data_IF_037387883401
#
_entry.id   IF_037387883401
#
_cell.length_a   1.000
_cell.length_b   1.000
_cell.length_c   1.000
_cell.angle_alpha   90.00
_cell.angle_beta   90.00
_cell.angle_gamma   90.00
#
_symmetry.space_group_name_H-M   'P 1'
#
loop_
_entity.id
_entity.type
_entity.pdbx_description
1 polymer ?
#
# COMPACT_ATOMS: atom_id res chain seq x y z
N UNK A 1 -19.26 5.95 5.42
CA UNK A 1 -17.91 6.04 5.27
C UNK A 1 -17.20 4.98 5.21
N UNK A 2 -16.42 4.90 3.30
CA UNK A 2 -15.54 3.42 3.24
C UNK A 2 -14.20 3.67 4.76
N UNK A 3 -14.31 2.70 4.89
CA UNK A 3 -13.07 2.46 6.08
C UNK A 3 -11.99 1.95 5.21
N UNK A 4 -11.08 1.75 5.23
CA UNK A 4 -9.72 1.10 3.86
C UNK A 4 -8.63 0.98 4.82
N UNK A 5 -7.94 -0.17 5.24
CA UNK A 5 -6.81 -0.81 5.80
C UNK A 5 -5.95 -0.22 5.24
N UNK A 6 -4.76 0.32 5.82
CA UNK A 6 -3.20 0.22 5.02
C UNK A 6 -2.65 -1.93 5.19
N UNK A 7 -2.37 -1.81 3.32
CA UNK A 7 -1.81 -3.09 3.69
C UNK A 7 -0.52 -3.11 4.30
N UNK A 8 0.33 -2.45 4.38
CA UNK A 8 1.53 -2.87 5.29
C UNK A 8 1.45 -2.91 6.89
N UNK A 9 0.61 -1.59 7.36
CA UNK A 9 0.62 -2.26 8.69
C UNK A 9 -0.82 -2.26 9.65
N UNK A 10 -2.08 -2.75 8.92
CA UNK A 10 -3.10 -3.06 9.38
C UNK A 10 -3.94 -1.36 9.55
N UNK A 11 -3.27 -0.56 9.68
CA UNK A 11 -3.92 1.20 10.00
C UNK A 11 -5.17 1.45 9.31
N UNK A 12 -6.07 1.68 10.18
CA UNK A 12 -7.62 1.81 9.49
C UNK A 12 -7.48 3.46 8.90
N UNK A 13 -7.84 3.68 7.75
CA UNK A 13 -7.92 4.67 6.57
C UNK A 13 -9.63 5.46 7.28
N UNK A 14 -9.58 6.87 7.39
CA UNK A 14 -10.93 7.13 7.05
C UNK A 14 -10.92 8.54 6.45
N UNK A 15 -11.70 8.65 5.39
CA UNK A 15 -12.08 10.38 4.81
C UNK A 15 -11.03 10.68 3.80
N UNK A 16 -10.99 9.51 2.92
CA UNK A 16 -10.71 9.79 1.44
C UNK A 16 -8.90 9.82 1.01
N UNK A 17 -8.41 10.47 2.22
CA UNK A 17 -6.70 10.80 2.29
C UNK A 17 -6.41 9.05 2.39
N UNK A 18 -6.02 8.31 1.23
CA UNK A 18 -5.35 7.54 1.08
C UNK A 18 -4.35 7.40 -0.37
N UNK A 19 -2.93 6.51 0.16
CA UNK A 19 -2.10 6.79 -0.98
C UNK A 19 -2.46 5.37 -1.42
N UNK A 20 -3.13 5.22 -3.09
CA UNK A 20 -3.02 4.07 -3.74
C UNK A 20 -2.16 4.06 -4.54
N UNK A 21 -0.97 2.76 -4.87
CA UNK A 21 -0.37 2.19 -5.62
C UNK A 21 -0.37 0.92 -6.54
N UNK A 22 0.22 0.76 -7.87
CA UNK A 22 -0.30 -0.16 -8.49
C UNK A 22 0.80 -1.09 -7.99
N UNK A 23 0.61 -2.41 -8.08
CA UNK A 23 1.66 -3.10 -7.86
C UNK A 23 2.71 -3.00 -8.97
N UNK A 24 3.86 -3.72 -8.84
CA UNK A 24 4.48 -3.51 -10.27
C UNK A 24 4.84 -4.81 -11.05
N UNK A 25 4.26 -6.05 -10.52
CA UNK A 25 4.14 -7.36 -10.92
C UNK A 25 2.77 -7.20 -11.26
N UNK A 26 2.16 -7.29 -10.88
CA UNK A 26 0.21 -7.13 -11.22
C UNK A 26 -0.24 -5.81 -11.53
N UNK A 27 -0.39 -4.97 -12.78
CA UNK A 27 -0.76 -3.97 -12.82
C UNK A 27 -2.16 -3.53 -12.54
N UNK A 28 -3.05 -4.74 -12.52
CA UNK A 28 -4.34 -5.04 -12.07
C UNK A 28 -4.92 -4.82 -10.68
N UNK A 29 -3.60 -5.13 -9.74
CA UNK A 29 -3.92 -5.15 -8.68
C UNK A 29 -3.24 -3.08 -7.85
N UNK A 30 -4.51 -3.50 -6.76
CA UNK A 30 -4.08 -1.78 -6.20
C UNK A 30 -3.87 -1.99 -4.62
N UNK A 31 -2.59 -1.22 -4.37
CA UNK A 31 -2.37 -1.25 -2.92
C UNK A 31 -2.44 0.12 -2.06
N UNK A 32 -3.36 -0.04 -1.08
CA UNK A 32 -3.77 1.27 -0.31
C UNK A 32 -2.71 1.73 0.55
N UNK A 33 -2.25 2.39 0.98
CA UNK A 33 -1.43 3.51 2.26
C UNK A 33 -1.63 4.06 3.03
N UNK A 34 -1.13 4.25 4.07
CA UNK A 34 -1.72 5.51 4.87
C UNK A 34 -0.58 6.41 5.48
N UNK A 35 0.84 6.06 4.79
CA UNK A 35 1.57 7.36 4.65
C UNK A 35 2.92 6.39 3.12
N UNK A 36 3.55 7.34 3.36
CA UNK A 36 4.53 7.06 2.01
C UNK A 36 5.86 6.19 2.28
N UNK A 37 5.56 6.50 3.53
CA UNK A 37 6.83 5.21 4.46
C UNK A 37 6.23 4.38 4.69
N UNK A 38 4.89 3.83 4.42
CA UNK A 38 4.26 2.59 4.47
C UNK A 38 4.32 2.28 2.99
N UNK A 39 4.09 2.86 2.17
CA UNK A 39 4.45 2.62 0.70
C UNK A 39 5.57 2.18 -0.02
N UNK A 40 6.49 2.99 0.85
CA UNK A 40 8.20 2.68 0.24
C UNK A 40 8.33 1.62 1.28
N UNK A 41 8.64 1.31 2.70
CA UNK A 41 8.66 0.29 2.99
C UNK A 41 8.01 -1.42 2.03
N UNK A 42 6.90 -1.19 1.49
CA UNK A 42 6.35 -2.17 1.14
C UNK A 42 6.95 -2.14 -0.38
N UNK A 43 6.90 -1.30 -1.35
CA UNK A 43 8.09 -1.58 -2.25
C UNK A 43 9.28 -2.06 -2.07
N UNK A 44 10.23 -1.50 -1.03
CA UNK A 44 11.26 -2.05 -0.88
C UNK A 44 11.42 -3.75 -0.29
N UNK A 45 10.24 -4.21 0.53
CA UNK A 45 10.00 -5.62 0.65
C UNK A 45 9.69 -6.21 -0.95
N UNK A 46 9.15 -6.17 -1.43
CA UNK A 46 8.51 -6.42 -2.98
C UNK A 46 9.96 -6.72 -3.71
N UNK A 47 11.15 -5.40 -3.86
CA UNK A 47 12.28 -5.65 -4.29
C UNK A 47 13.01 -6.56 -3.50
N UNK A 48 13.16 -7.12 -2.44
CA UNK A 48 14.14 -8.28 -1.86
C UNK A 48 13.82 -9.51 -2.32
N UNK A 49 12.08 -9.83 -2.18
CA UNK A 49 11.46 -11.16 -2.91
C UNK A 49 11.97 -11.64 -4.49
N UNK A 50 12.86 -10.69 -5.18
CA UNK A 50 13.33 -11.22 -6.07
C UNK A 50 15.26 -11.72 -6.13
N UNK A 51 14.74 -12.40 -5.54
CA UNK A 51 16.63 -12.79 -5.36
C UNK A 51 16.52 -14.50 -4.51
#
# INVERSE_FOLDING_TARGET
MAIIKCQLCGKEIVGGAKIQYFDIKEPTTIHVFCSEKCKGKWISTQKKKKK
#
